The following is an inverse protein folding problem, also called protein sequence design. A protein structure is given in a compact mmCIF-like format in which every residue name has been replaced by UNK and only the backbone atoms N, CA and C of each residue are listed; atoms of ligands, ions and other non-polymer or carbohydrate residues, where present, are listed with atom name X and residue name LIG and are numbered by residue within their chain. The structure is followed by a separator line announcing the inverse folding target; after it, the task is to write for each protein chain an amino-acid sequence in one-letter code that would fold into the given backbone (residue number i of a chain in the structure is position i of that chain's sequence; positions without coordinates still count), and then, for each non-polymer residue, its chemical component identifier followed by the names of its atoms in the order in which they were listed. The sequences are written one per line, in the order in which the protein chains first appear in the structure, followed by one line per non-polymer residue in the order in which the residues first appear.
data_IF_262496766364
#
_entry.id   IF_262496766364
#
_cell.length_a   1.000
_cell.length_b   1.000
_cell.length_c   1.000
_cell.angle_alpha   90.00
_cell.angle_beta   90.00
_cell.angle_gamma   90.00
#
_symmetry.space_group_name_H-M   'P 1'
#
loop_
_entity.id
_entity.type
_entity.pdbx_description
1 polymer ?
#
# COMPACT_ATOMS: atom_id res chain seq x y z
N UNK A 1 -8.58 9.45 15.12
CA UNK A 1 -7.74 9.25 14.37
C UNK A 1 -6.90 10.73 13.78
N UNK A 2 -5.79 10.88 14.29
CA UNK A 2 -5.34 12.19 13.86
C UNK A 2 -4.60 12.10 12.10
N UNK A 3 -5.19 13.22 11.36
CA UNK A 3 -5.05 13.23 9.63
C UNK A 3 -3.51 13.15 9.49
N UNK A 4 -2.35 13.29 10.36
CA UNK A 4 -1.31 13.38 10.29
C UNK A 4 -0.78 11.70 10.12
N UNK A 5 -1.49 11.08 10.71
CA UNK A 5 -0.94 9.52 11.02
C UNK A 5 -1.38 8.66 9.78
N UNK A 6 -2.19 9.29 9.36
CA UNK A 6 -3.09 8.65 8.07
C UNK A 6 -2.30 9.02 6.57
N UNK A 7 -1.71 9.92 6.42
CA UNK A 7 -0.88 10.34 5.30
C UNK A 7 0.80 9.49 5.71
N UNK A 8 1.05 9.58 6.79
CA UNK A 8 2.63 8.86 7.11
C UNK A 8 2.14 7.68 6.68
N UNK A 9 0.97 6.67 6.61
CA UNK A 9 0.68 5.14 6.15
C UNK A 9 0.35 5.48 5.04
N UNK A 10 -0.07 6.05 4.43
CA UNK A 10 -0.32 6.19 2.98
C UNK A 10 1.55 6.14 2.45
N UNK A 11 1.94 7.01 3.04
CA UNK A 11 3.92 6.94 2.09
C UNK A 11 4.33 5.72 2.50
N UNK A 12 4.17 5.46 3.70
CA UNK A 12 5.08 4.15 4.22
C UNK A 12 4.81 2.97 3.33
N UNK A 13 3.26 2.99 2.93
CA UNK A 13 2.85 1.64 2.45
C UNK A 13 3.41 1.86 0.72
N UNK A 14 3.16 2.78 0.21
CA UNK A 14 4.10 3.55 -1.10
C UNK A 14 5.60 2.97 -0.90
N UNK A 15 6.44 3.88 -0.08
CA UNK A 15 7.53 3.51 -0.19
C UNK A 15 7.96 1.55 -0.43
N UNK A 16 7.22 1.08 0.40
CA UNK A 16 7.34 0.06 0.92
C UNK A 16 6.90 -0.78 -0.69
N UNK A 17 5.79 -0.35 -1.04
CA UNK A 17 6.03 -1.06 -2.44
C UNK A 17 7.02 -0.90 -3.85
N UNK A 18 7.22 0.39 -3.34
CA UNK A 18 8.24 1.24 -4.55
C UNK A 18 9.58 0.43 -4.58
N UNK A 19 9.93 0.31 -2.62
CA UNK A 19 11.58 -0.59 -2.35
C UNK A 19 11.17 -2.12 -2.98
N UNK A 20 9.94 -2.50 -3.54
CA UNK A 20 9.89 -3.94 -3.55
C UNK A 20 9.78 -4.70 -2.31
N UNK A 21 9.20 -4.06 -1.02
CA UNK A 21 9.61 -4.76 0.02
C UNK A 21 8.59 -4.96 0.84
N UNK A 22 7.04 -4.64 0.18
CA UNK A 22 6.14 -5.12 1.05
C UNK A 22 5.22 -6.48 0.77
N UNK A 23 5.66 -6.89 1.80
CA UNK A 23 5.23 -8.25 1.95
C UNK A 23 4.08 -9.19 2.06
N UNK A 24 3.21 -8.68 2.58
CA UNK A 24 2.02 -8.87 2.70
C UNK A 24 1.11 -8.28 3.42
N UNK A 25 -0.80 -8.00 2.96
CA UNK A 25 -1.36 -7.14 3.72
C UNK A 25 -1.79 -7.39 4.77
N UNK A 26 -1.80 -8.68 5.48
CA UNK A 26 -1.94 -9.02 6.71
C UNK A 26 -1.04 -8.75 7.59
N UNK A 27 0.59 -8.48 6.94
CA UNK A 27 1.85 -8.10 7.54
C UNK A 27 1.75 -6.91 7.89
N UNK A 28 1.24 -6.20 7.29
CA UNK A 28 0.84 -4.10 6.94
C UNK A 28 -0.18 -3.85 7.82
N UNK A 29 -1.35 -5.00 8.00
CA UNK A 29 -2.24 -4.50 8.55
C UNK A 29 -2.13 -4.69 10.01
N UNK A 30 -1.34 -5.69 10.59
CA UNK A 30 -1.09 -5.97 11.75
C UNK A 30 0.17 -5.18 12.22
N UNK A 31 0.95 -4.77 12.01
CA UNK A 31 1.83 -3.58 11.96
C UNK A 31 1.59 -2.13 12.53
N UNK A 32 0.09 -2.02 12.05
CA UNK A 32 -0.62 -0.95 11.64
C UNK A 32 -1.34 -0.92 12.97
N UNK A 33 -1.63 -1.88 13.27
CA UNK A 33 -3.28 -2.81 14.27
C UNK A 33 -4.46 -2.05 13.73
N UNK A 34 -4.56 -2.27 12.14
CA UNK A 34 -6.25 -1.97 11.26
C UNK A 34 -5.92 -3.08 10.89
N UNK A 35 -7.70 -3.51 9.81
CA UNK A 35 -7.88 -4.52 9.02
C UNK A 35 -7.09 -4.40 7.72
N UNK A 36 -6.94 -5.62 7.26
CA UNK A 36 -6.65 -5.94 6.07
C UNK A 36 -7.25 -4.84 4.85
N UNK A 37 -8.71 -4.79 5.08
CA UNK A 37 -9.25 -3.62 4.63
C UNK A 37 -9.23 -2.42 4.22
N UNK A 38 -8.55 -1.62 5.73
CA UNK A 38 -7.80 -0.56 5.45
C UNK A 38 -7.11 -0.55 5.12
N UNK A 39 -5.85 -1.14 4.28
CA UNK A 39 -4.67 -1.33 3.85
C UNK A 39 -5.44 -1.37 2.48
N UNK A 40 -6.26 -1.98 2.17
CA UNK A 40 -6.73 -1.96 0.42
C UNK A 40 -7.59 -0.88 -0.11
N UNK A 41 -8.09 -0.01 1.03
CA UNK A 41 -9.13 0.95 0.97
C UNK A 41 -7.57 2.10 1.00
N UNK A 42 -6.50 1.72 1.41
CA UNK A 42 -5.47 2.85 1.38
C UNK A 42 -4.41 2.88 -0.05
N UNK A 43 -4.29 1.64 -0.14
CA UNK A 43 -3.65 1.31 -1.65
C UNK A 43 -4.82 1.78 -2.89
N UNK A 44 -5.98 1.95 -2.68
CA UNK A 44 -6.83 2.19 -3.85
C UNK A 44 -6.93 4.04 -3.72
N UNK A 45 -6.49 4.54 -2.30
CA UNK A 45 -6.67 6.08 -2.52
C UNK A 45 -5.11 5.96 -3.13
N UNK A 46 -4.31 5.92 -3.10
CA UNK A 46 -2.87 6.23 -3.68
C UNK A 46 -3.16 5.93 -5.01
N UNK A 47 -4.19 4.74 -5.89
CA UNK A 47 -3.90 4.77 -7.14
C UNK A 47 -4.62 6.19 -7.56
N UNK A 48 -6.05 6.67 -6.71
CA UNK A 48 -6.62 7.89 -7.04
C UNK A 48 -5.85 9.32 -7.02
N UNK A 49 -4.77 9.06 -6.19
CA UNK A 49 -3.88 9.99 -6.65
C UNK A 49 -2.55 9.97 -7.58
N UNK A 50 -2.71 8.68 -8.21
CA UNK A 50 -2.18 8.88 -9.30
C UNK A 50 -0.93 7.91 -9.02
N UNK A 51 -0.76 6.93 -8.20
CA UNK A 51 0.46 6.21 -8.38
C UNK A 51 -0.31 5.07 -9.28
N UNK A 52 0.78 4.39 -9.94
CA UNK A 52 0.45 3.05 -10.89
C UNK A 52 0.63 1.94 -10.10
N UNK A 53 -0.12 1.95 -8.76
CA UNK A 53 0.21 0.68 -8.62
C UNK A 53 -0.68 -0.70 -8.72
N UNK A 54 -0.12 -1.67 -9.67
CA UNK A 54 -0.82 -2.72 -10.12
C UNK A 54 -0.88 -4.00 -9.24
N UNK A 55 -1.70 -4.67 -8.98
CA UNK A 55 -1.66 -5.99 -8.48
C UNK A 55 -1.58 -7.38 -8.88
N UNK A 56 -0.27 -8.45 -8.86
CA UNK A 56 0.12 -9.41 -9.31
C UNK A 56 -0.74 -9.90 -9.02
N UNK A 57 -1.80 -10.98 -9.46
CA UNK A 57 -2.21 -12.37 -9.26
C UNK A 57 -1.52 -13.16 -9.00
N UNK A 58 -0.32 -13.72 -9.78
CA UNK A 58 0.56 -15.21 -9.69
C UNK A 58 1.04 -14.96 -8.18
N UNK A 59 1.91 -13.27 -8.10
CA UNK A 59 2.42 -13.29 -6.94
C UNK A 59 1.80 -12.81 -5.66
N UNK A 60 0.51 -12.91 -5.56
CA UNK A 60 -0.56 -12.00 -4.70
C UNK A 60 0.22 -10.61 -4.53
N UNK A 61 0.84 -10.17 -4.75
CA UNK A 61 1.72 -8.86 -4.13
C UNK A 61 1.71 -7.58 -5.19
N UNK A 62 1.76 -6.72 -4.39
CA UNK A 62 1.36 -5.14 -4.99
C UNK A 62 2.87 -5.14 -5.87
N UNK A 63 2.54 -4.08 -6.77
CA UNK A 63 3.91 -3.62 -7.38
C UNK A 63 3.66 -2.24 -8.16
N UNK A 64 4.05 -1.21 -8.03
CA UNK A 64 4.36 0.02 -9.07
C UNK A 64 4.46 -0.35 -10.49
N UNK A 65 4.10 -0.07 -11.51
CA UNK A 65 3.89 -0.45 -13.07
C UNK A 65 5.15 0.91 -13.24
N UNK A 66 5.93 1.17 -12.84
CA UNK A 66 6.93 2.21 -13.88
C UNK A 66 6.76 2.41 -15.27
N UNK A 67 6.29 3.30 -15.69
CA UNK A 67 5.73 3.66 -17.25
C UNK A 67 7.07 4.05 -17.31
N UNK A 68 8.05 3.55 -17.91
CA UNK A 68 9.02 3.65 -18.92
C UNK A 68 8.05 4.14 -19.49
#
# INVERSE_FOLDING_TARGET
MDFRTYEQRLQYILEQIEKKRFRSLEVTADRFGCSVRTIKRMIAHLREQGHPISYDRLQKKYFIKESQ
#
